data_IF_456074296346
#
_entry.id   IF_456074296346
#
_cell.length_a   1.000
_cell.length_b   1.000
_cell.length_c   1.000
_cell.angle_alpha   90.00
_cell.angle_beta   90.00
_cell.angle_gamma   90.00
#
_symmetry.space_group_name_H-M   'P 1'
#
loop_
_entity.id
_entity.type
_entity.pdbx_description
1 polymer ?
#
# COMPACT_ATOMS: atom_id res chain seq x y z
N UNK A 1 -2.88 -1.77 4.50
CA UNK A 1 -4.31 -0.91 4.17
C UNK A 1 -5.19 -1.53 3.16
N UNK A 2 -6.47 -0.83 3.22
CA UNK A 2 -6.87 -1.16 1.91
C UNK A 2 -5.97 -1.02 0.44
N UNK A 3 -6.18 -1.79 -0.70
CA UNK A 3 -5.93 -1.68 -2.09
C UNK A 3 -6.46 -0.12 -2.56
N UNK A 4 -5.55 0.39 -2.97
CA UNK A 4 -6.08 1.57 -3.94
C UNK A 4 -6.26 1.28 -5.15
N UNK A 5 -7.48 1.81 -5.82
CA UNK A 5 -7.34 1.84 -7.18
C UNK A 5 -6.34 2.62 -7.51
N UNK A 6 -5.59 2.03 -8.79
CA UNK A 6 -4.88 2.96 -9.75
C UNK A 6 -5.72 3.13 -11.20
N UNK A 7 -5.81 4.49 -11.52
CA UNK A 7 -5.76 4.92 -13.19
C UNK A 7 -4.75 5.08 -13.76
N UNK A 8 -4.12 4.40 -14.75
CA UNK A 8 -3.09 4.80 -15.79
C UNK A 8 -3.30 6.04 -16.22
N UNK A 9 -2.19 6.57 -16.65
CA UNK A 9 -2.25 7.84 -17.62
C UNK A 9 -2.81 7.76 -18.99
N UNK A 10 -2.96 6.21 -19.61
CA UNK A 10 -3.13 5.86 -20.48
C UNK A 10 -4.50 5.96 -20.61
N UNK A 11 -5.50 5.65 -19.40
CA UNK A 11 -6.78 5.19 -19.44
C UNK A 11 -7.65 6.71 -18.80
N UNK A 12 -7.32 7.40 -19.09
CA UNK A 12 -7.51 9.17 -18.52
C UNK A 12 -8.94 9.46 -19.87
N UNK A 13 -9.69 9.15 -19.66
CA UNK A 13 -10.59 9.29 -20.93
C UNK A 13 -11.60 10.80 -21.08
N UNK A 14 -11.28 11.62 -20.17
CA UNK A 14 -11.39 13.42 -20.03
C UNK A 14 -10.77 14.27 -19.42
N UNK A 15 -9.42 14.15 -20.54
CA UNK A 15 -8.67 15.52 -21.08
C UNK A 15 -8.89 16.05 -22.22
N UNK A 16 -9.11 17.94 -21.04
CA UNK A 16 -10.00 18.62 -22.19
C UNK A 16 -8.71 19.94 -22.22
N UNK A 17 -8.33 19.98 -23.49
CA UNK A 17 -8.02 21.43 -23.93
C UNK A 17 -6.90 20.86 -24.54
N UNK A 18 -5.63 21.82 -25.59
CA UNK A 18 -5.19 21.00 -26.43
C UNK A 18 -3.69 20.86 -25.96
N UNK A 19 -3.38 21.68 -24.67
CA UNK A 19 -2.31 21.36 -23.91
C UNK A 19 -1.69 20.09 -23.03
N UNK A 20 -2.96 18.91 -23.63
CA UNK A 20 -2.24 17.99 -23.16
C UNK A 20 -1.63 17.28 -24.11
N UNK A 21 0.01 16.02 -23.88
CA UNK A 21 0.46 15.49 -24.88
C UNK A 21 0.60 13.87 -23.91
N UNK A 22 -0.28 12.83 -24.70
CA UNK A 22 0.50 11.27 -24.40
C UNK A 22 1.73 11.33 -24.80
N UNK A 23 2.93 10.52 -24.10
CA UNK A 23 4.43 9.83 -24.41
C UNK A 23 4.05 8.02 -24.14
N UNK A 24 4.59 7.38 -24.87
CA UNK A 24 4.99 6.23 -24.23
C UNK A 24 6.53 6.07 -24.59
N UNK A 25 6.80 4.58 -23.87
CA UNK A 25 8.06 3.92 -23.53
C UNK A 25 9.17 4.75 -22.55
N UNK A 26 8.06 5.54 -21.67
CA UNK A 26 8.46 6.13 -20.49
C UNK A 26 8.91 5.52 -19.76
N UNK A 27 10.29 4.79 -19.63
CA UNK A 27 10.68 3.46 -18.82
C UNK A 27 10.44 3.56 -17.34
N UNK A 28 10.71 4.29 -16.66
CA UNK A 28 10.47 4.48 -15.23
C UNK A 28 8.62 5.22 -15.12
N UNK A 29 7.67 5.23 -15.98
CA UNK A 29 6.48 5.49 -15.38
C UNK A 29 5.97 3.91 -15.59
N UNK A 30 4.34 4.02 -14.85
CA UNK A 30 3.53 2.62 -14.76
C UNK A 30 3.04 2.54 -16.41
N UNK A 31 3.22 1.06 -16.74
CA UNK A 31 2.57 0.91 -17.97
C UNK A 31 3.69 1.72 -19.17
N UNK A 32 4.53 2.29 -18.89
CA UNK A 32 5.42 3.37 -19.66
C UNK A 32 4.98 3.99 -20.18
N UNK A 33 3.77 4.52 -19.80
CA UNK A 33 2.86 5.92 -20.51
C UNK A 33 2.77 7.25 -19.58
N UNK A 34 2.98 8.60 -19.88
CA UNK A 34 2.82 9.52 -19.30
C UNK A 34 2.26 10.87 -20.04
N UNK A 35 1.27 11.05 -19.38
CA UNK A 35 0.57 12.40 -19.81
C UNK A 35 1.41 13.89 -19.69
N UNK A 36 1.64 15.06 -20.50
CA UNK A 36 2.22 15.72 -19.90
C UNK A 36 1.41 17.02 -20.35
N UNK A 37 0.77 18.03 -19.27
CA UNK A 37 0.22 19.00 -19.34
C UNK A 37 1.12 19.90 -19.50
N UNK A 38 1.03 21.35 -20.29
CA UNK A 38 1.65 22.58 -20.69
C UNK A 38 0.77 23.30 -20.45
N UNK A 39 0.64 24.21 -19.58
CA UNK A 39 0.11 25.46 -19.15
C UNK A 39 0.71 26.51 -20.16
N UNK A 40 2.16 26.50 -20.42
CA UNK A 40 2.69 27.82 -21.24
C UNK A 40 1.81 28.02 -22.59
N UNK A 41 1.21 26.83 -22.94
CA UNK A 41 0.71 27.20 -24.20
C UNK A 41 -0.51 28.20 -24.34
N UNK A 42 -0.96 28.29 -22.55
CA UNK A 42 -2.40 29.69 -22.74
C UNK A 42 -1.55 30.21 -23.38
N UNK A 43 -2.31 31.20 -24.37
CA UNK A 43 -2.66 32.36 -24.66
C UNK A 43 -1.56 32.37 -25.65
N UNK A 44 -0.62 31.75 -26.22
CA UNK A 44 0.31 31.74 -27.00
C UNK A 44 -0.17 31.74 -29.05
N UNK A 45 -1.13 32.55 -29.37
CA UNK A 45 -1.71 32.97 -30.24
C UNK A 45 -2.88 32.13 -31.15
N UNK A 46 -2.88 31.36 -30.52
CA UNK A 46 -4.35 30.87 -30.50
C UNK A 46 -5.93 31.43 -29.51
N UNK A 47 -6.30 32.29 -30.19
CA UNK A 47 -7.77 33.28 -29.27
C UNK A 47 -8.30 31.76 -29.25
N UNK A 48 -8.38 31.69 -27.91
CA UNK A 48 -10.18 30.18 -27.13
C UNK A 48 -9.33 29.00 -27.04
N UNK A 49 -7.88 28.78 -26.46
CA UNK A 49 -8.25 27.83 -26.17
C UNK A 49 -8.45 27.75 -24.46
N UNK A 50 -9.63 26.72 -24.70
CA UNK A 50 -10.30 26.07 -23.20
C UNK A 50 -8.91 25.96 -22.15
N UNK A 51 -8.94 26.04 -20.93
CA UNK A 51 -7.73 25.63 -20.09
C UNK A 51 -7.88 24.28 -19.90
N UNK A 52 -6.57 24.08 -19.74
CA UNK A 52 -6.40 22.41 -19.80
C UNK A 52 -7.33 21.51 -18.22
N UNK A 53 -7.71 20.80 -18.78
CA UNK A 53 -8.61 20.43 -17.43
C UNK A 53 -9.22 18.56 -17.13
N UNK A 54 -8.72 18.05 -16.16
CA UNK A 54 -8.44 16.60 -16.01
C UNK A 54 -10.12 16.73 -15.25
N UNK A 55 -11.14 15.98 -15.69
CA UNK A 55 -12.23 15.25 -15.41
C UNK A 55 -12.11 13.58 -14.87
N UNK A 56 -12.30 13.51 -13.42
CA UNK A 56 -12.38 12.07 -13.14
C UNK A 56 -13.40 12.01 -12.30
N UNK A 57 -14.37 10.51 -12.98
CA UNK A 57 -15.34 10.18 -11.93
C UNK A 57 -15.50 8.74 -11.99
N UNK A 58 -15.72 8.83 -10.31
CA UNK A 58 -15.54 8.20 -9.28
C UNK A 58 -16.75 7.92 -8.77
N UNK A 59 -16.77 6.07 -8.31
CA UNK A 59 -18.17 5.81 -7.50
C UNK A 59 -18.19 6.28 -5.87
N UNK A 60 -17.18 6.35 -5.57
CA UNK A 60 -16.94 7.18 -4.11
C UNK A 60 -15.37 6.79 -3.83
N UNK A 61 -15.50 8.03 -2.96
CA UNK A 61 -13.72 8.74 -2.50
C UNK A 61 -13.19 8.69 -1.39
N UNK A 62 -12.40 8.12 -0.38
CA UNK A 62 -12.28 8.45 0.95
C UNK A 62 -10.88 9.56 0.74
N UNK A 63 -10.10 9.03 -0.56
CA UNK A 63 -8.52 9.67 -0.52
C UNK A 63 -8.83 9.75 -2.16
N UNK A 64 -7.62 10.59 -2.47
CA UNK A 64 -7.02 10.73 -4.47
C UNK A 64 -5.87 11.33 -3.63
N UNK A 65 -4.83 10.54 -4.74
CA UNK A 65 -3.72 10.92 -5.27
C UNK A 65 -3.30 11.22 -6.69
N UNK A 66 -2.51 12.48 -7.13
CA UNK A 66 -1.90 12.82 -8.71
C UNK A 66 -0.85 12.25 -8.43
N UNK A 67 0.15 11.62 -9.36
CA UNK A 67 1.25 10.87 -9.37
C UNK A 67 1.71 11.24 -10.61
N UNK A 68 3.64 11.70 -10.51
CA UNK A 68 4.17 12.10 -11.56
C UNK A 68 5.11 12.54 -11.08
N UNK A 69 5.54 14.18 -12.26
CA UNK A 69 6.60 14.74 -12.12
C UNK A 69 6.34 15.92 -12.38
N UNK A 70 6.27 16.93 -11.53
CA UNK A 70 6.71 18.22 -11.45
C UNK A 70 6.97 19.31 -11.88
N UNK A 71 7.11 20.22 -12.66
CA UNK A 71 8.08 21.08 -13.19
C UNK A 71 7.48 22.39 -11.95
N UNK A 72 8.98 23.78 -12.52
CA UNK A 72 8.92 24.70 -11.57
C UNK A 72 7.30 25.48 -11.87
N UNK A 73 6.62 26.05 -10.63
CA UNK A 73 6.07 27.18 -10.64
C UNK A 73 4.33 26.22 -11.20
N UNK A 74 4.15 25.22 -10.90
CA UNK A 74 3.04 24.69 -10.96
C UNK A 74 2.15 24.34 -9.86
N UNK A 75 1.03 24.92 -10.08
CA UNK A 75 0.05 25.40 -10.14
C UNK A 75 -1.64 24.82 -10.28
N UNK A 76 -1.82 23.82 -9.49
CA UNK A 76 -3.34 22.99 -9.90
C UNK A 76 -4.26 23.73 -8.92
N UNK A 77 -5.37 24.20 -9.75
CA UNK A 77 -7.13 24.01 -8.96
C UNK A 77 -7.41 23.03 -8.83
N UNK A 78 -8.83 22.85 -8.14
CA UNK A 78 -9.19 21.85 -8.17
C UNK A 78 -10.61 21.81 -7.73
N UNK A 79 -11.92 21.44 -8.29
CA UNK A 79 -13.33 20.95 -7.58
C UNK A 79 -13.76 19.96 -7.02
N UNK A 80 -14.15 19.82 -6.46
CA UNK A 80 -15.43 18.68 -6.02
C UNK A 80 -16.60 18.59 -6.33
N UNK A 81 -16.90 18.04 -6.96
CA UNK A 81 -18.96 17.33 -7.05
C UNK A 81 -19.42 16.19 -6.69
N UNK A 82 -20.42 16.58 -6.38
CA UNK A 82 -21.10 15.42 -5.62
C UNK A 82 -21.96 15.26 -6.79
N UNK A 83 -22.34 13.82 -7.54
CA UNK A 83 -23.26 13.61 -8.43
C UNK A 83 -24.42 13.66 -8.21
N UNK A 84 -25.34 14.21 -7.13
CA UNK A 84 -26.38 14.34 -6.33
C UNK A 84 -26.64 15.89 -6.68
N UNK A 85 -25.92 17.31 -7.16
CA UNK A 85 -25.57 18.40 -7.35
C UNK A 85 -25.92 19.02 -8.21
N UNK A 86 -27.43 19.61 -8.59
CA UNK A 86 -27.03 20.12 -10.01
C UNK A 86 -25.98 21.00 -10.89
N UNK A 87 -25.51 21.00 -11.99
CA UNK A 87 -24.49 21.70 -12.47
C UNK A 87 -24.21 23.10 -11.93
N UNK A 88 -25.04 23.49 -11.41
CA UNK A 88 -25.14 25.19 -10.70
C UNK A 88 -25.29 25.59 -9.16
N UNK A 89 -24.59 24.10 -8.46
CA UNK A 89 -24.63 23.78 -6.80
C UNK A 89 -23.27 24.83 -6.92
N UNK A 90 -22.96 25.13 -5.38
CA UNK A 90 -21.87 25.82 -5.12
C UNK A 90 -20.99 25.08 -4.96
N UNK A 91 -19.86 25.50 -5.78
CA UNK A 91 -18.84 24.73 -6.04
C UNK A 91 -17.46 25.33 -4.88
N UNK A 92 -17.32 24.03 -4.39
CA UNK A 92 -16.32 24.31 -3.13
C UNK A 92 -15.09 24.70 -4.10
N UNK A 93 -14.26 25.45 -4.42
CA UNK A 93 -13.11 25.88 -4.92
C UNK A 93 -11.66 26.23 -3.79
N UNK A 94 -10.92 25.49 -3.55
CA UNK A 94 -10.22 25.47 -2.97
C UNK A 94 -8.03 25.76 -3.55
N UNK A 95 -7.96 26.87 -3.89
CA UNK A 95 -6.89 27.01 -4.95
C UNK A 95 -5.07 26.02 -3.63
N UNK A 96 -4.84 25.46 -4.32
CA UNK A 96 -3.62 24.80 -3.36
C UNK A 96 -2.36 25.02 -4.33
N UNK A 97 -1.38 25.87 -3.53
CA UNK A 97 -0.33 26.25 -3.70
C UNK A 97 0.70 25.12 -3.75
N UNK A 98 0.92 24.44 -5.06
CA UNK A 98 2.28 23.50 -4.42
C UNK A 98 3.61 24.37 -4.30
N UNK A 99 4.37 25.25 -3.50
CA UNK A 99 5.45 24.76 -2.82
C UNK A 99 6.34 23.72 -2.43
N UNK A 100 6.22 22.74 -2.26
CA UNK A 100 6.50 21.75 -1.82
C UNK A 100 7.47 21.27 -2.61
N UNK A 101 8.76 22.36 -2.38
CA UNK A 101 9.98 21.55 -2.21
C UNK A 101 10.33 20.45 -1.84
N UNK A 102 10.12 19.29 -2.66
CA UNK A 102 10.84 18.08 -1.75
C UNK A 102 12.32 18.18 -1.61
N UNK A 103 13.12 18.80 -0.39
CA UNK A 103 14.21 18.83 -0.39
C UNK A 103 14.72 17.45 0.33
N UNK A 104 15.64 16.96 -0.32
CA UNK A 104 16.27 15.62 0.12
C UNK A 104 16.99 15.69 1.36
N UNK A 105 16.80 15.06 2.62
CA UNK A 105 17.38 15.04 3.67
C UNK A 105 18.77 14.86 3.83
N UNK A 106 19.55 15.53 3.51
CA UNK A 106 21.44 15.90 3.77
C UNK A 106 21.15 14.87 4.88
N UNK A 107 21.72 13.65 4.45
CA UNK A 107 22.94 13.37 5.34
C UNK A 107 23.61 13.57 5.69
N UNK A 108 24.11 13.90 6.97
CA UNK A 108 25.84 13.99 7.60
C UNK A 108 25.51 15.95 7.96
N UNK A 109 26.17 16.42 8.92
CA UNK A 109 26.43 17.66 9.27
C UNK A 109 27.90 17.69 8.52
N UNK A 110 28.71 18.92 7.96
CA UNK A 110 29.03 19.74 7.43
C UNK A 110 29.11 21.15 7.65
N UNK A 111 30.23 21.86 8.52
CA UNK A 111 30.12 22.99 8.55
C UNK A 111 29.63 23.92 7.42
N UNK A 112 29.52 24.95 7.61
CA UNK A 112 29.11 26.12 6.71
C UNK A 112 29.79 26.68 5.93
N UNK A 113 30.76 26.22 5.56
CA UNK A 113 31.76 27.27 4.21
C UNK A 113 32.17 26.41 3.35
N UNK A 114 31.96 27.14 1.72
CA UNK A 114 32.30 26.70 0.68
C UNK A 114 31.69 24.83 0.06
N UNK A 115 30.66 25.43 -0.60
CA UNK A 115 30.35 24.17 -1.39
C UNK A 115 29.81 25.01 -2.60
N UNK A 116 31.14 25.04 -3.98
CA UNK A 116 30.88 24.94 -5.23
C UNK A 116 31.46 23.51 -5.75
N UNK A 117 30.36 22.50 -5.39
CA UNK A 117 30.10 21.28 -5.95
C UNK A 117 28.97 21.11 -6.96
N UNK A 118 29.19 20.93 -8.21
CA UNK A 118 27.69 20.71 -9.13
C UNK A 118 26.95 19.66 -9.35
N UNK A 119 26.13 19.08 -7.89
CA UNK A 119 24.66 18.02 -8.06
C UNK A 119 23.99 18.18 -7.31
N UNK A 120 23.82 19.85 -7.36
CA UNK A 120 21.89 19.90 -7.27
C UNK A 120 21.35 19.14 -8.25
N UNK A 121 20.93 17.73 -8.13
CA UNK A 121 19.47 17.14 -8.96
C UNK A 121 18.39 18.07 -8.82
N UNK A 122 18.20 18.95 -9.66
CA UNK A 122 16.75 19.89 -9.01
C UNK A 122 15.65 18.50 -9.41
N UNK A 123 14.84 18.42 -8.10
CA UNK A 123 14.04 17.63 -7.78
C UNK A 123 12.80 17.40 -9.15
N UNK A 124 12.66 18.13 -9.62
CA UNK A 124 12.50 18.47 -11.03
C UNK A 124 12.12 17.12 -11.96
N UNK A 125 13.24 16.07 -12.23
CA UNK A 125 13.34 15.02 -12.61
C UNK A 125 12.87 13.84 -11.85
N UNK A 126 12.36 13.66 -10.43
CA UNK A 126 11.75 12.55 -9.98
C UNK A 126 10.60 12.42 -10.70
N UNK A 127 10.48 10.68 -10.93
CA UNK A 127 9.36 10.24 -11.43
C UNK A 127 8.39 9.39 -10.19
N UNK A 128 6.89 9.06 -10.02
CA UNK A 128 6.36 9.02 -8.62
C UNK A 128 6.33 10.07 -7.85
N UNK A 129 6.46 10.76 -7.53
CA UNK A 129 6.52 12.26 -7.10
C UNK A 129 4.95 12.33 -6.82
N UNK A 130 3.80 12.51 -5.63
CA UNK A 130 2.69 12.68 -5.37
C UNK A 130 2.77 14.16 -5.36
N UNK A 131 2.21 14.37 -6.47
CA UNK A 131 2.00 15.78 -6.99
C UNK A 131 0.83 16.47 -5.89
N UNK A 132 -0.20 16.17 -5.59
CA UNK A 132 -1.61 16.23 -4.73
C UNK A 132 -2.11 15.16 -4.26
N UNK A 133 -2.13 15.43 -2.66
CA UNK A 133 -3.03 14.24 -1.81
C UNK A 133 -4.31 15.10 -1.00
N UNK A 134 -5.12 14.61 -1.85
CA UNK A 134 -6.62 15.20 -1.03
C UNK A 134 -7.45 13.93 -0.11
N UNK A 135 -8.03 14.48 1.03
CA UNK A 135 -8.85 13.80 1.81
C UNK A 135 -10.33 13.97 1.07
N UNK A 136 -11.37 13.49 0.94
CA UNK A 136 -13.13 13.65 0.93
C UNK A 136 -13.78 12.31 1.69
N UNK A 137 -15.15 12.53 1.87
CA UNK A 137 -16.09 12.04 2.38
C UNK A 137 -16.90 11.28 1.47
N UNK A 138 -17.13 12.26 0.32
CA UNK A 138 -18.28 11.98 -0.47
C UNK A 138 -18.16 12.65 -1.80
N UNK A 139 -17.10 12.20 -2.58
CA UNK A 139 -17.30 13.01 -3.66
C UNK A 139 -17.20 11.96 -4.71
N UNK A 140 -17.76 12.23 -5.90
CA UNK A 140 -17.92 11.90 -6.90
C UNK A 140 -16.90 12.09 -8.50
N UNK A 141 -17.29 13.00 -8.76
CA UNK A 141 -16.19 14.03 -9.92
C UNK A 141 -15.17 15.00 -9.16
N UNK A 142 -14.08 14.55 -9.50
CA UNK A 142 -12.89 15.43 -8.87
C UNK A 142 -12.31 16.24 -10.59
N UNK A 143 -12.54 17.38 -10.40
CA UNK A 143 -12.13 18.37 -11.61
C UNK A 143 -10.83 19.08 -11.32
N UNK A 144 -9.67 19.08 -12.03
CA UNK A 144 -8.34 19.62 -11.98
C UNK A 144 -8.25 20.33 -13.25
N UNK A 145 -7.87 21.19 -12.68
CA UNK A 145 -7.33 22.90 -13.80
C UNK A 145 -6.29 23.34 -13.40
N UNK A 146 -5.48 22.88 -14.10
CA UNK A 146 -3.90 23.23 -13.94
C UNK A 146 -4.00 24.70 -14.61
N UNK A 147 -2.79 25.74 -13.40
CA UNK A 147 -3.30 27.11 -13.95
C UNK A 147 -1.99 27.70 -14.72
N UNK A 148 -1.17 27.19 -13.80
CA UNK A 148 0.64 27.53 -14.45
C UNK A 148 1.44 26.47 -14.48
N UNK A 149 2.18 26.93 -14.79
CA UNK A 149 3.48 25.55 -14.89
C UNK A 149 3.56 24.33 -16.11
N UNK A 150 4.35 22.74 -15.59
CA UNK A 150 4.26 22.06 -16.70
C UNK A 150 4.51 21.09 -15.60
N UNK A 151 3.73 19.63 -15.66
CA UNK A 151 3.78 18.66 -15.13
C UNK A 151 3.51 17.26 -16.09
N UNK A 152 3.79 16.44 -15.21
CA UNK A 152 3.49 15.45 -16.09
C UNK A 152 3.11 14.27 -15.20
N UNK A 153 1.64 14.00 -15.77
CA UNK A 153 0.72 12.70 -15.15
C UNK A 153 1.33 10.94 -15.38
N UNK A 154 1.56 10.23 -14.44
CA UNK A 154 2.14 8.91 -14.39
C UNK A 154 0.75 8.02 -14.25
N UNK A 155 0.45 8.31 -12.88
CA UNK A 155 -1.26 7.71 -12.47
C UNK A 155 -1.59 8.57 -11.49
N UNK A 156 -2.77 8.02 -11.30
CA UNK A 156 -3.72 8.50 -10.05
C UNK A 156 -4.09 7.29 -9.38
N UNK A 157 -4.15 7.71 -7.69
CA UNK A 157 -4.63 6.54 -6.67
C UNK A 157 -5.78 7.32 -6.51
N UNK A 158 -6.79 5.69 -5.77
CA UNK A 158 -7.70 6.22 -5.33
C UNK A 158 -7.94 5.66 -4.00
N UNK A 159 -8.36 6.19 -2.70
CA UNK A 159 -8.79 5.12 -1.70
C UNK A 159 -10.26 5.37 -1.86
N UNK A 160 -10.62 4.26 -2.55
CA UNK A 160 -11.91 3.76 -2.35
C UNK A 160 -12.56 4.36 -0.80
N UNK A 161 -14.04 3.47 -0.81
CA UNK A 161 -15.01 3.56 0.58
C UNK A 161 -15.21 2.28 0.40
N UNK A 162 -16.05 1.76 1.48
CA UNK A 162 -16.26 0.64 2.03
C UNK A 162 -16.98 0.04 1.40
N UNK A 163 -17.50 0.43 0.19
CA UNK A 163 -19.09 0.03 0.11
C UNK A 163 -19.31 -0.06 -1.92
N UNK A 164 -18.31 0.34 -2.51
CA UNK A 164 -18.13 0.35 -3.55
C UNK A 164 -18.26 -1.21 -4.70
N UNK A 165 -18.66 -1.32 -5.61
CA UNK A 165 -18.46 -2.57 -6.75
C UNK A 165 -16.95 -2.65 -7.06
N UNK A 166 -15.72 -3.43 -7.20
CA UNK A 166 -14.79 -3.13 -7.93
C UNK A 166 -14.65 -3.98 -8.85
N UNK A 167 -15.55 -4.53 -9.97
CA UNK A 167 -15.81 -5.21 -10.83
C UNK A 167 -15.04 -4.14 -12.33
N UNK A 168 -14.09 -4.99 -12.60
CA UNK A 168 -13.23 -4.38 -13.87
C UNK A 168 -12.38 -3.17 -13.62
N UNK A 169 -12.41 -2.71 -12.11
CA UNK A 169 -11.02 -1.88 -11.43
C UNK A 169 -9.93 -2.40 -11.35
N UNK A 170 -8.88 -1.45 -11.52
CA UNK A 170 -7.64 -1.80 -11.43
C UNK A 170 -7.46 -1.83 -9.88
N UNK A 171 -7.13 -2.62 -9.32
CA UNK A 171 -6.78 -2.67 -7.72
C UNK A 171 -4.98 -2.65 -7.72
N UNK A 172 -4.27 -2.45 -6.58
CA UNK A 172 -2.86 -1.90 -6.10
C UNK A 172 -2.68 -2.01 -5.24
N UNK A 173 -2.10 -3.00 -4.51
CA UNK A 173 -1.68 -3.14 -3.06
C UNK A 173 0.15 -3.15 -2.94
N UNK A 174 0.27 -2.28 -2.09
CA UNK A 174 1.69 -1.47 -1.88
C UNK A 174 2.41 -3.20 -0.96
N UNK A 175 3.59 -2.54 -1.44
CA UNK A 175 4.59 -3.43 -0.85
C UNK A 175 4.46 -3.60 1.21
N UNK A 176 4.42 -2.54 1.36
CA UNK A 176 4.08 -2.46 2.77
C UNK A 176 2.62 -2.46 3.32
N UNK A 177 1.70 -3.07 2.14
CA UNK A 177 0.14 -3.93 2.63
C UNK A 177 0.36 -5.36 4.08
N UNK A 178 -0.04 -4.79 5.24
CA UNK A 178 -0.90 -6.05 5.95
C UNK A 178 -0.89 -7.32 5.59
N UNK A 179 -1.53 -7.52 4.41
CA UNK A 179 -1.99 -8.86 3.90
C UNK A 179 -0.72 -9.24 2.87
N UNK A 180 0.21 -9.07 2.86
CA UNK A 180 1.26 -9.50 2.00
C UNK A 180 2.19 -10.03 3.50
N UNK A 181 2.48 -11.22 3.17
CA UNK A 181 3.22 -12.29 4.09
C UNK A 181 4.87 -12.58 3.63
N UNK A 182 5.73 -11.70 4.65
CA UNK A 182 7.17 -11.57 4.44
C UNK A 182 7.59 -12.85 4.64
N UNK A 183 8.82 -14.04 4.43
CA UNK A 183 9.74 -14.58 5.20
C UNK A 183 10.33 -13.96 6.52
N UNK A 184 10.28 -14.28 7.74
CA UNK A 184 11.31 -13.80 8.67
C UNK A 184 12.07 -13.21 8.76
N UNK A 185 12.52 -12.15 8.98
CA UNK A 185 13.99 -11.98 9.16
C UNK A 185 14.56 -12.00 7.61
N UNK A 186 13.91 -12.27 6.46
CA UNK A 186 14.72 -12.25 4.94
C UNK A 186 14.20 -11.02 4.06
N UNK A 187 13.45 -9.69 4.46
CA UNK A 187 13.12 -8.95 4.03
C UNK A 187 13.28 -7.85 4.92
N UNK A 188 13.60 -6.18 4.22
CA UNK A 188 14.16 -5.00 4.81
C UNK A 188 13.14 -4.13 4.13
N UNK A 189 11.62 -4.07 5.17
CA UNK A 189 10.74 -3.24 4.60
C UNK A 189 10.92 -1.40 4.90
N UNK A 190 11.29 -0.76 3.74
CA UNK A 190 11.96 0.49 4.08
C UNK A 190 10.87 2.00 3.63
N UNK A 191 10.47 2.91 4.68
CA UNK A 191 10.04 3.88 3.97
C UNK A 191 10.81 4.65 3.57
N UNK A 192 9.84 6.16 2.82
CA UNK A 192 10.52 7.24 2.92
C UNK A 192 11.86 6.56 2.09
N UNK A 193 11.78 6.37 0.86
CA UNK A 193 13.05 5.95 -0.38
C UNK A 193 12.81 6.89 -1.42
N UNK A 194 13.96 6.84 -1.73
CA UNK A 194 14.26 8.05 -2.36
C UNK A 194 15.39 7.18 -3.66
N UNK A 195 15.20 7.04 -4.44
CA UNK A 195 15.76 6.70 -5.83
C UNK A 195 16.65 7.58 -6.93
N UNK A 196 17.76 7.43 -7.10
CA UNK A 196 17.93 8.31 -8.42
C UNK A 196 16.67 8.54 -9.31
N UNK A 197 16.30 9.88 -9.33
CA UNK A 197 15.52 10.07 -10.13
C UNK A 197 14.12 9.84 -10.30
N UNK A 198 13.78 9.10 -9.14
CA UNK A 198 11.88 8.10 -8.94
C UNK A 198 11.82 7.66 -7.51
N UNK A 199 10.72 7.80 -7.07
CA UNK A 199 10.09 7.29 -5.40
C UNK A 199 9.66 6.42 -6.04
N UNK A 200 9.88 5.30 -5.30
CA UNK A 200 8.66 3.99 -5.78
C UNK A 200 7.50 4.18 -5.07
N UNK A 201 6.42 3.36 -5.27
CA UNK A 201 5.27 3.79 -5.01
C UNK A 201 5.30 4.00 -3.65
N UNK A 202 4.49 5.17 -3.47
CA UNK A 202 4.07 5.57 -1.60
C UNK A 202 5.85 5.73 -0.89
N UNK A 203 7.00 5.34 -1.86
CA UNK A 203 7.95 5.98 -1.12
C UNK A 203 8.37 4.86 -0.51
N UNK A 204 7.91 3.62 -0.96
CA UNK A 204 7.71 2.46 0.23
C UNK A 204 9.03 1.59 -0.44
N UNK A 205 9.58 0.60 -0.13
CA UNK A 205 10.34 -0.87 -1.02
C UNK A 205 10.62 -1.88 0.35
N UNK A 206 10.14 -3.36 -0.42
CA UNK A 206 10.27 -3.94 0.22
C UNK A 206 11.80 -4.63 -0.43
N UNK A 207 13.07 -5.20 0.20
CA UNK A 207 14.17 -5.74 -0.11
C UNK A 207 14.51 -6.95 0.63
N UNK A 208 14.67 -7.71 -0.48
CA UNK A 208 15.49 -8.95 0.12
C UNK A 208 16.85 -9.43 -0.77
N UNK A 209 17.78 -9.90 -0.02
CA UNK A 209 18.94 -10.39 -0.71
C UNK A 209 19.65 -12.00 -0.78
N UNK A 210 18.38 -13.00 -0.59
CA UNK A 210 18.48 -13.89 0.10
C UNK A 210 17.56 -15.22 -0.59
N UNK A 211 18.50 -16.59 -1.30
CA UNK A 211 18.04 -16.63 -1.84
C UNK A 211 17.06 -17.59 -1.06
N UNK A 212 15.58 -17.70 -1.58
CA UNK A 212 14.58 -19.07 -0.67
C UNK A 212 13.81 -17.57 0.35
N UNK A 213 13.96 -16.42 0.35
CA UNK A 213 13.02 -14.90 0.52
C UNK A 213 11.81 -15.01 -0.09
N UNK A 214 10.82 -15.41 0.25
CA UNK A 214 9.41 -14.95 -0.12
C UNK A 214 8.73 -14.27 0.68
N UNK A 215 7.27 -14.01 -0.43
CA UNK A 215 6.38 -13.24 0.20
C UNK A 215 5.16 -13.90 -0.38
N UNK A 216 3.65 -13.99 0.20
CA UNK A 216 2.77 -14.27 -0.17
C UNK A 216 1.87 -13.31 -0.15
N UNK A 217 0.74 -13.73 -0.94
CA UNK A 217 -0.47 -12.47 -1.26
C UNK A 217 -1.57 -13.27 -1.54
N UNK A 218 -2.54 -12.94 -0.44
CA UNK A 218 -3.79 -13.08 -1.68
C UNK A 218 -4.54 -12.58 -1.67
N UNK A 219 -5.53 -12.42 -2.66
CA UNK A 219 -6.13 -11.41 -3.75
C UNK A 219 -7.58 -12.42 -4.19
N UNK A 220 -8.46 -11.04 -4.78
CA UNK A 220 -9.44 -11.84 -4.96
C UNK A 220 -9.93 -11.23 -5.92
N UNK A 221 -10.05 -11.32 -7.38
CA UNK A 221 -9.99 -11.00 -8.61
C UNK A 221 -9.57 -11.89 -9.85
N UNK A 222 -9.45 -11.28 -11.23
CA UNK A 222 -8.77 -12.02 -12.01
C UNK A 222 -8.09 -12.06 -13.14
N UNK A 223 -6.88 -11.27 -12.44
CA UNK A 223 -5.90 -11.27 -13.07
C UNK A 223 -4.45 -10.70 -11.76
N UNK A 224 -2.96 -11.02 -12.27
CA UNK A 224 -2.14 -10.56 -11.51
C UNK A 224 -1.06 -9.92 -11.89
N UNK A 225 -0.41 -9.09 -11.20
CA UNK A 225 1.10 -8.46 -12.01
C UNK A 225 1.77 -7.78 -10.77
N UNK A 226 2.87 -8.37 -10.64
CA UNK A 226 3.81 -7.48 -9.52
C UNK A 226 5.10 -6.86 -10.27
N UNK A 227 4.77 -5.47 -9.73
CA UNK A 227 5.66 -4.64 -9.99
C UNK A 227 7.06 -4.45 -9.30
N UNK A 228 8.41 -4.30 -9.57
CA UNK A 228 9.23 -3.90 -8.72
C UNK A 228 10.28 -2.90 -9.20
N UNK A 229 11.30 -2.70 -9.18
CA UNK A 229 12.46 -2.02 -9.06
C UNK A 229 13.95 -2.72 -9.30
N UNK A 230 14.58 -2.54 -10.27
CA UNK A 230 15.63 -3.28 -11.08
C UNK A 230 16.59 -2.20 -10.77
N UNK A 231 17.70 -2.10 -10.26
CA UNK A 231 19.14 -1.83 -9.69
C UNK A 231 20.32 -2.47 -11.27
N UNK A 232 20.80 -1.95 -11.93
CA UNK A 232 21.51 -2.36 -12.74
C UNK A 232 23.22 -2.32 -12.41
N UNK A 233 23.14 -3.58 -11.37
CA UNK A 233 24.06 -4.01 -10.96
C UNK A 233 25.01 -5.54 -11.42
N UNK A 234 26.32 -6.01 -10.52
CA UNK A 234 26.71 -6.95 -11.28
C UNK A 234 25.89 -7.82 -10.06
N UNK A 235 25.64 -8.98 -11.35
CA UNK A 235 24.99 -10.15 -10.24
C UNK A 235 23.64 -11.26 -11.20
N UNK A 236 23.32 -11.73 -10.70
CA UNK A 236 21.16 -12.32 -11.12
C UNK A 236 21.21 -12.69 -10.17
N UNK A 237 19.40 -12.61 -10.59
CA UNK A 237 18.27 -12.41 -10.27
C UNK A 237 17.03 -13.03 -10.51
N UNK A 238 16.69 -13.87 -10.10
CA UNK A 238 15.94 -14.89 -10.38
C UNK A 238 14.92 -15.28 -9.48
N UNK A 239 13.31 -15.05 -9.68
CA UNK A 239 12.49 -15.97 -8.69
C UNK A 239 11.23 -16.97 -9.76
N UNK A 240 10.39 -17.16 -8.60
CA UNK A 240 9.31 -18.36 -8.88
C UNK A 240 8.06 -17.61 -8.66
N UNK A 241 6.91 -17.77 -9.06
CA UNK A 241 5.48 -17.26 -8.86
C UNK A 241 4.78 -18.55 -8.92
N UNK A 242 4.02 -18.70 -8.57
CA UNK A 242 3.17 -20.19 -7.82
C UNK A 242 1.50 -19.47 -7.76
N UNK A 243 0.42 -19.60 -8.04
CA UNK A 243 -0.55 -19.09 -8.10
C UNK A 243 -1.59 -20.50 -7.15
N UNK A 244 -1.90 -20.41 -6.24
CA UNK A 244 -2.50 -21.28 -5.47
C UNK A 244 -1.98 -22.89 -5.51
N UNK A 245 -0.75 -22.58 -5.20
CA UNK A 245 -0.17 -24.04 -5.07
C UNK A 245 0.22 -24.35 -6.35
N UNK A 246 0.06 -24.26 -7.30
CA UNK A 246 0.37 -24.52 -8.46
C UNK A 246 1.58 -24.76 -9.42
N UNK A 247 1.97 -25.01 -10.43
CA UNK A 247 3.19 -25.26 -10.88
C UNK A 247 4.17 -23.79 -10.44
N UNK A 248 5.31 -23.70 -10.25
CA UNK A 248 5.52 -22.63 -10.14
C UNK A 248 6.39 -22.16 -12.12
N UNK A 249 6.04 -20.76 -12.07
CA UNK A 249 6.57 -19.99 -13.10
C UNK A 249 7.97 -19.29 -13.02
N UNK A 250 9.17 -20.01 -13.75
CA UNK A 250 10.08 -19.18 -12.78
C UNK A 250 10.73 -18.22 -13.87
N UNK A 251 11.04 -16.75 -13.45
CA UNK A 251 11.27 -16.01 -14.08
C UNK A 251 12.78 -15.17 -13.71
N UNK A 252 13.52 -15.26 -14.82
CA UNK A 252 14.64 -14.44 -14.72
C UNK A 252 14.69 -13.02 -15.10
N UNK A 253 14.78 -12.22 -13.48
CA UNK A 253 14.67 -10.13 -14.15
C UNK A 253 16.13 -9.80 -14.45
N UNK A 254 17.40 -10.94 -14.30
CA UNK A 254 18.33 -10.19 -14.29
C UNK A 254 19.37 -11.16 -14.76
N UNK A 255 20.24 -11.52 -15.91
CA UNK A 255 20.80 -12.79 -16.26
C UNK A 255 22.22 -12.57 -16.06
N UNK A 256 22.88 -11.34 -16.01
CA UNK A 256 23.90 -10.94 -15.77
C UNK A 256 24.95 -10.32 -16.46
N UNK A 257 24.35 -10.06 -17.92
CA UNK A 257 24.67 -9.87 -19.06
C UNK A 257 24.20 -8.27 -19.35
N UNK A 258 23.49 -8.27 -18.54
CA UNK A 258 23.23 -6.26 -18.42
C UNK A 258 24.28 -5.24 -18.38
N UNK A 259 24.49 -4.40 -18.64
CA UNK A 259 25.28 -3.28 -18.27
C UNK A 259 25.33 -2.94 -17.14
N UNK A 260 26.34 -2.94 -16.37
CA UNK A 260 26.75 -2.60 -15.01
C UNK A 260 26.25 -0.90 -14.73
N UNK A 261 25.68 0.06 -14.23
CA UNK A 261 25.32 1.06 -13.85
C UNK A 261 24.54 1.20 -12.26
N UNK A 262 25.53 1.43 -11.20
CA UNK A 262 24.64 1.50 -9.76
C UNK A 262 23.63 2.62 -9.44
N UNK A 263 23.91 3.36 -10.81
CA UNK A 263 22.74 4.91 -10.42
C UNK A 263 21.50 4.58 -11.53
N UNK A 264 21.85 3.09 -12.42
CA UNK A 264 20.50 2.89 -12.95
C UNK A 264 20.08 2.06 -12.99
N UNK A 265 18.51 2.97 -12.31
CA UNK A 265 17.37 2.14 -12.21
C UNK A 265 16.36 2.30 -12.97
N UNK A 266 15.66 1.40 -13.29
CA UNK A 266 14.56 1.20 -13.90
C UNK A 266 13.28 0.83 -12.95
N UNK A 267 12.50 1.63 -13.01
CA UNK A 267 11.43 2.01 -12.44
C UNK A 267 9.99 0.92 -12.40
N UNK A 268 8.68 0.63 -12.31
CA UNK A 268 7.61 0.16 -12.25
C UNK A 268 8.10 -1.05 -13.28
N UNK A 269 9.19 -2.00 -13.21
CA UNK A 269 9.34 -3.31 -14.14
C UNK A 269 8.09 -4.49 -13.65
N UNK A 270 7.70 -4.70 -14.72
CA UNK A 270 6.87 -5.76 -14.59
C UNK A 270 7.82 -7.17 -14.27
N UNK A 271 7.78 -7.71 -12.87
CA UNK A 271 8.76 -9.33 -12.93
C UNK A 271 7.50 -10.20 -13.03
N UNK A 272 6.39 -10.16 -13.25
CA UNK A 272 5.58 -10.95 -13.35
C UNK A 272 3.79 -10.81 -13.84
N UNK A 273 3.45 -11.35 -14.37
CA UNK A 273 2.20 -11.01 -15.30
C UNK A 273 1.27 -12.12 -15.78
N UNK A 274 0.16 -12.51 -14.71
CA UNK A 274 -0.59 -13.95 -15.13
C UNK A 274 -2.17 -13.60 -14.68
N UNK A 275 -3.52 -14.13 -16.41
CA UNK A 275 -4.39 -13.74 -16.10
C UNK A 275 -4.65 -14.98 -14.96
N UNK A 276 -5.75 -15.19 -14.48
CA UNK A 276 -6.32 -16.28 -13.61
C UNK A 276 -8.44 -16.31 -13.86
N UNK A 277 -8.45 -17.47 -13.59
CA UNK A 277 -9.90 -17.63 -13.04
C UNK A 277 -10.41 -16.36 -12.46
N UNK A 278 -11.92 -16.05 -12.50
CA UNK A 278 -12.62 -14.42 -11.65
C UNK A 278 -12.73 -15.83 -10.07
N UNK A 279 -11.95 -14.92 -9.13
CA UNK A 279 -11.99 -15.99 -7.52
C UNK A 279 -11.09 -15.21 -6.42
N UNK A 280 -11.05 -16.31 -5.47
CA UNK A 280 -10.05 -15.86 -4.44
C UNK A 280 -8.59 -16.93 -4.78
N UNK A 281 -7.54 -15.91 -4.84
CA UNK A 281 -6.13 -16.94 -5.23
C UNK A 281 -4.79 -16.44 -4.35
N UNK A 282 -3.76 -17.44 -4.03
CA UNK A 282 -2.85 -16.99 -3.35
C UNK A 282 -1.97 -16.84 -4.23
N UNK A 283 -1.47 -15.85 -4.35
CA UNK A 283 0.06 -15.58 -5.45
C UNK A 283 1.79 -15.82 -4.12
N UNK A 284 2.50 -16.85 -4.68
CA UNK A 284 3.67 -16.99 -3.61
C UNK A 284 4.64 -16.81 -4.85
N UNK A 285 5.67 -15.82 -4.39
CA UNK A 285 6.88 -15.62 -4.77
C UNK A 285 8.40 -16.20 -3.96
N UNK A 286 9.08 -16.78 -4.70
CA UNK A 286 10.05 -17.29 -4.07
C UNK A 286 11.59 -16.93 -5.03
N UNK A 287 12.53 -16.40 -4.08
CA UNK A 287 13.58 -15.82 -4.75
C UNK A 287 14.51 -17.23 -5.18
N UNK A 288 14.85 -17.31 -6.45
CA UNK A 288 15.29 -19.07 -6.66
C UNK A 288 16.93 -18.69 -6.98
N UNK A 289 17.25 -17.35 -7.34
CA UNK A 289 18.50 -17.28 -7.91
C UNK A 289 18.89 -15.13 -7.44
N UNK A 290 19.99 -15.34 -6.29
CA UNK A 290 20.48 -13.84 -5.89
C UNK A 290 21.66 -13.99 -5.69
N UNK A 291 22.56 -13.45 -6.67
CA UNK A 291 24.15 -13.27 -7.08
C UNK A 291 24.89 -12.06 -7.12
N UNK A 292 26.57 -12.12 -6.50
CA UNK A 292 26.71 -10.40 -6.36
C UNK A 292 26.21 -9.44 -6.20
N UNK A 293 26.01 -8.42 -6.58
CA UNK A 293 25.06 -7.21 -5.19
C UNK A 293 24.03 -6.86 -5.87
N UNK A 294 23.13 -8.06 -6.28
CA UNK A 294 21.87 -7.84 -6.79
C UNK A 294 21.01 -8.46 -5.29
N UNK A 295 19.59 -7.81 -5.69
CA UNK A 295 18.84 -7.87 -4.67
C UNK A 295 17.35 -7.22 -5.41
N UNK A 296 16.37 -8.03 -5.03
CA UNK A 296 15.09 -8.22 -5.20
C UNK A 296 14.25 -6.86 -4.63
N UNK A 297 14.11 -6.20 -5.36
CA UNK A 297 12.88 -4.81 -4.77
C UNK A 297 11.72 -4.84 -5.19
N UNK A 298 10.83 -5.18 -4.52
CA UNK A 298 9.50 -5.19 -4.42
C UNK A 298 8.67 -4.10 -4.11
N UNK A 299 7.80 -3.60 -5.44
CA UNK A 299 7.25 -2.37 -4.93
C UNK A 299 5.75 -2.35 -4.59
N UNK A 300 4.97 -3.25 -5.49
CA UNK A 300 3.93 -2.74 -5.18
C UNK A 300 3.14 -4.57 -6.46
N UNK A 301 2.07 -4.48 -5.77
CA UNK A 301 1.20 -5.31 -7.02
C UNK A 301 0.00 -5.02 -7.69
N UNK A 302 -0.71 -5.23 -8.79
CA UNK A 302 -2.07 -4.99 -9.25
C UNK A 302 -2.96 -6.27 -9.81
N UNK A 303 -3.97 -5.94 -9.70
CA UNK A 303 -4.89 -6.86 -9.88
C UNK A 303 -6.14 -6.40 -10.39
N UNK A 304 -6.79 -7.02 -11.56
CA UNK A 304 -8.66 -6.22 -11.81
C UNK A 304 -9.57 -7.22 -10.42
N UNK A 305 -10.28 -6.06 -10.35
CA UNK A 305 -11.05 -6.49 -9.39
C UNK A 305 -12.50 -7.18 -9.97
N UNK A 306 -13.20 -7.74 -8.98
CA UNK A 306 -14.43 -8.25 -9.57
C UNK A 306 -15.45 -8.66 -8.52
N UNK A 307 -16.54 -8.82 -8.90
CA UNK A 307 -18.17 -8.68 -7.80
C UNK A 307 -17.62 -8.90 -6.45
N UNK A 308 -16.87 -10.18 -6.14
CA UNK A 308 -16.41 -11.11 -5.04
C UNK A 308 -15.45 -9.75 -4.28
N UNK A 309 -14.66 -8.97 -4.88
CA UNK A 309 -13.85 -8.42 -4.26
C UNK A 309 -14.06 -7.80 -3.16
N UNK A 310 -13.50 -7.69 -1.92
CA UNK A 310 -13.65 -6.81 -0.55
C UNK A 310 -12.62 -6.11 -0.23
N UNK A 311 -12.09 -5.11 -0.05
CA UNK A 311 -11.18 -4.02 0.45
C UNK A 311 -10.78 -3.73 1.59
N UNK A 312 -11.48 -4.08 2.45
CA UNK A 312 -11.85 -4.31 4.34
C UNK A 312 -12.80 -5.38 4.59
N UNK A 313 -12.24 -6.13 4.91
CA UNK A 313 -13.02 -6.95 5.83
C UNK A 313 -11.37 -7.63 6.49
N UNK A 314 -10.90 -6.64 7.49
CA UNK A 314 -10.19 -7.27 8.66
C UNK A 314 -10.97 -7.50 9.63
N UNK A 315 -11.33 -8.91 9.52
CA UNK A 315 -12.32 -9.36 10.50
C UNK A 315 -11.85 -8.55 12.43
N UNK A 316 -12.47 -7.67 12.58
CA UNK A 316 -13.50 -8.24 13.25
C UNK A 316 -14.08 -9.79 13.59
N UNK A 317 -13.29 -11.12 13.80
CA UNK A 317 -13.47 -12.07 14.22
C UNK A 317 -14.22 -11.66 15.00
N UNK A 318 -15.48 -12.40 15.03
CA UNK A 318 -16.20 -12.04 16.29
C UNK A 318 -14.77 -13.26 16.89
N UNK A 319 -14.54 -12.92 17.61
CA UNK A 319 -13.82 -13.79 18.83
C UNK A 319 -15.30 -14.33 19.38
N UNK A 320 -15.41 -15.74 19.10
CA UNK A 320 -16.62 -16.46 19.59
C UNK A 320 -15.57 -16.02 21.52
N UNK A 321 -16.17 -15.42 21.89
CA UNK A 321 -15.61 -15.35 23.34
C UNK A 321 -16.27 -16.67 24.54
N UNK A 322 -15.82 -18.04 23.84
CA UNK A 322 -15.85 -18.93 24.39
C UNK A 322 -14.95 -18.82 25.79
N UNK A 323 -14.23 -18.37 26.06
CA UNK A 323 -13.67 -18.03 27.27
C UNK A 323 -14.79 -17.40 28.54
N UNK A 324 -15.69 -16.31 27.76
CA UNK A 324 -16.48 -16.09 28.70
C UNK A 324 -17.33 -17.15 29.46
N UNK A 325 -17.63 -18.48 28.45
CA UNK A 325 -18.44 -19.80 28.93
C UNK A 325 -17.48 -20.25 30.29
N UNK A 326 -16.38 -20.46 30.26
CA UNK A 326 -15.66 -21.10 30.97
C UNK A 326 -15.58 -20.41 32.34
N UNK A 327 -14.94 -19.49 32.22
CA UNK A 327 -15.42 -18.71 33.47
C UNK A 327 -16.78 -18.14 34.00
N UNK A 328 -17.62 -18.10 33.06
CA UNK A 328 -18.59 -18.69 34.09
C UNK A 328 -19.19 -20.03 34.39
N UNK A 329 -18.31 -20.40 33.53
CA UNK A 329 -19.13 -22.36 34.27
C UNK A 329 -18.22 -22.41 35.29
N UNK A 330 -16.67 -21.94 35.92
CA UNK A 330 -16.19 -22.53 36.76
C UNK A 330 -16.49 -21.72 38.13
N UNK A 331 -16.78 -20.37 38.06
CA UNK A 331 -17.75 -19.68 39.22
C UNK A 331 -19.16 -20.57 39.74
N UNK A 332 -19.88 -20.88 38.23
CA UNK A 332 -21.42 -21.28 38.80
C UNK A 332 -21.20 -22.79 39.49
N UNK A 333 -20.41 -23.69 38.74
CA UNK A 333 -19.94 -24.42 39.68
C UNK A 333 -19.29 -24.68 41.11
N UNK A 334 -18.44 -23.47 41.31
CA UNK A 334 -18.07 -23.36 42.69
C UNK A 334 -19.09 -22.45 43.42
N UNK A 335 -19.70 -22.06 42.79
CA UNK A 335 -21.24 -21.89 44.34
C UNK A 335 -22.54 -22.94 44.39
N UNK A 336 -22.20 -23.49 43.00
CA UNK A 336 -22.86 -24.86 43.37
C UNK A 336 -22.19 -26.19 44.01
N UNK A 337 -21.03 -25.84 44.14
CA UNK A 337 -20.09 -27.14 45.24
C UNK A 337 -20.38 -26.07 47.18
N UNK A 338 -20.13 -25.22 46.43
CA UNK A 338 -20.43 -24.18 47.92
C UNK A 338 -21.79 -24.97 48.80
N UNK A 339 -22.65 -24.38 47.97
CA UNK A 339 -24.38 -24.51 48.44
C UNK A 339 -24.47 -25.46 48.88
N UNK A 340 -24.16 -26.87 48.39
CA UNK A 340 -24.20 -28.09 48.91
C UNK A 340 -22.98 -28.75 49.54
N UNK A 341 -21.72 -28.03 49.63
CA UNK A 341 -21.09 -28.25 51.13
C UNK A 341 -21.69 -27.64 52.15
N UNK A 342 -22.51 -26.36 52.42
CA UNK A 342 -23.25 -25.91 53.40
C UNK A 342 -24.22 -26.64 53.65
N UNK A 343 -24.91 -27.59 52.71
CA UNK A 343 -26.16 -28.85 53.51
C UNK A 343 -25.69 -30.10 54.14
N UNK A 344 -24.21 -30.20 54.15
CA UNK A 344 -23.37 -31.70 54.77
C UNK A 344 -23.43 -31.45 56.33
N UNK A 345 -22.89 -30.52 56.58
CA UNK A 345 -22.69 -30.21 58.21
C UNK A 345 -24.13 -30.42 59.06
N UNK A 346 -24.26 -31.51 59.16
CA UNK A 346 -24.90 -31.97 60.48
C UNK A 346 -24.15 -32.49 61.08
N UNK A 347 -24.48 -31.54 62.54
CA UNK A 347 -23.55 -31.13 63.93
C UNK A 347 -23.43 -32.66 64.50
N UNK A 348 -22.32 -33.61 64.33
CA UNK A 348 -22.60 -34.96 65.40
C UNK A 348 -22.10 -34.32 66.49
N UNK A 349 -22.88 -34.67 67.99
CA UNK A 349 -22.01 -33.93 69.39
C UNK A 349 -21.69 -35.05 69.89
N UNK A 350 -20.43 -35.26 70.18
CA UNK A 350 -19.86 -36.31 71.07
C UNK A 350 -19.56 -35.98 72.21
N UNK A 351 -20.29 -36.59 73.27
CA UNK A 351 -20.26 -37.02 74.30
C UNK A 351 -19.37 -37.28 75.61
N UNK A 352 -18.52 -36.31 75.85
CA UNK A 352 -16.81 -36.99 76.59
C UNK A 352 -17.54 -37.55 77.86
N UNK A 353 -17.06 -38.63 78.33
CA UNK A 353 -17.30 -39.14 79.66
C UNK A 353 -15.57 -38.79 80.48
N UNK A 354 -15.85 -39.24 81.65
CA UNK A 354 -14.59 -38.53 82.29
C UNK A 354 -13.62 -39.59 82.84
N UNK A 355 -12.51 -38.83 82.84
CA UNK A 355 -11.02 -40.11 83.24
C UNK A 355 -10.76 -40.72 84.52
N UNK A 356 -10.99 -41.33 85.02
CA UNK A 356 -10.55 -41.36 86.34
C UNK A 356 -9.36 -42.16 86.27
N UNK A 357 -8.26 -41.12 87.01
CA UNK A 357 -6.56 -41.42 87.37
C UNK A 357 -6.60 -42.81 89.19
N UNK A 358 -5.98 -43.84 89.12
CA UNK A 358 -5.19 -44.55 89.69
C UNK A 358 -3.88 -44.42 90.00
N UNK A 359 -3.28 -43.92 91.04
CA UNK A 359 -1.81 -43.60 91.00
C UNK A 359 -1.72 -45.22 92.07
N UNK A 360 -0.58 -45.41 91.13
CA UNK A 360 -0.23 -46.62 92.02
C UNK A 360 1.36 -46.08 92.85
N UNK A 361 1.50 -46.65 93.65
CA UNK A 361 2.99 -46.07 94.70
C UNK A 361 3.21 -47.50 95.27
N UNK A 362 4.96 -47.29 94.56
CA UNK A 362 6.02 -48.51 94.86
C UNK A 362 5.75 -48.95 95.96
N UNK A 363 6.06 -49.92 96.38
CA UNK A 363 6.83 -51.01 98.05
C UNK A 363 7.96 -50.90 97.38
N UNK A 364 9.07 -49.98 98.34
CA UNK A 364 10.38 -50.71 98.97
C UNK A 364 10.69 -49.67 99.79
#
# INVERSE_FOLDING_TARGET
MPPSIIVDDADLTLLIGAQWQRFTNSSAAHNQTTTVCRTDLNGKGIANIKKPTLTLNLPSLKGFTLVGTGAENLRLNYTFRNSDTPKDGPVSTNPEFFNKVYLLPSSSSLPLSLIRSPFFVPVYLQTGVELMTLTSTDTHTIEIVPDSGRFTLDYVLFTPDKESGYIGQRLMSDDHDGTIKYTAGQWSLTESVVLPRAIPMKGTLAKATAVGASFSVEFTGADIAVYGVVNSVAGKLSASYSIDGGPPSAVTHVNGSQAVNGDGWLMNQPFFKQNVAAGTHTLNVTLTEVTGNQSYYFDYLTFQGIDQTQLNATGAGKKSNTLGGIIGGVIAAIIILGCCGAWGRKKYYYVRRPVVYVKETVIL
#
